data_IF_351174837198
#
_entry.id   IF_351174837198
#
_cell.length_a   1.000
_cell.length_b   1.000
_cell.length_c   1.000
_cell.angle_alpha   90.00
_cell.angle_beta   90.00
_cell.angle_gamma   90.00
#
_symmetry.space_group_name_H-M   'P 1'
#
loop_
_entity.id
_entity.type
_entity.pdbx_description
1 polymer ?
#
# COMPACT_ATOMS: atom_id res chain seq x y z
N UNK A 1 -22.32 9.05 -29.33
CA UNK A 1 -22.47 7.80 -29.09
C UNK A 1 -23.12 6.84 -29.81
N UNK A 2 -25.05 7.08 -29.70
CA UNK A 2 -25.52 6.29 -30.17
C UNK A 2 -25.77 5.97 -31.47
N UNK A 3 -25.24 6.58 -32.24
CA UNK A 3 -25.24 5.96 -33.50
C UNK A 3 -23.41 6.15 -34.29
N UNK A 4 -22.72 4.89 -33.31
CA UNK A 4 -21.43 4.16 -33.47
C UNK A 4 -21.95 3.31 -33.59
N UNK A 5 -21.60 2.35 -34.73
CA UNK A 5 -21.89 0.68 -35.70
C UNK A 5 -21.06 -0.35 -34.46
N UNK A 6 -22.68 -1.01 -34.02
CA UNK A 6 -21.98 -2.10 -32.81
C UNK A 6 -22.30 -1.59 -31.19
N UNK A 7 -22.47 -0.21 -31.32
CA UNK A 7 -23.46 0.35 -29.74
C UNK A 7 -24.51 -0.08 -30.13
N UNK A 8 -25.09 -1.01 -28.76
CA UNK A 8 -26.65 -0.63 -28.68
C UNK A 8 -26.89 0.12 -27.35
N UNK A 9 -28.15 0.75 -27.65
CA UNK A 9 -28.77 1.66 -26.56
C UNK A 9 -28.00 1.43 -24.84
N UNK A 10 -28.36 0.46 -25.13
CA UNK A 10 -27.86 -0.55 -22.95
C UNK A 10 -26.45 -0.14 -23.19
N UNK A 11 -25.85 -0.36 -24.26
CA UNK A 11 -24.21 -0.53 -24.16
C UNK A 11 -23.88 0.87 -23.97
N UNK A 12 -24.61 1.45 -24.66
CA UNK A 12 -23.89 3.01 -24.45
C UNK A 12 -24.44 3.64 -22.81
N UNK A 13 -25.59 2.89 -22.21
CA UNK A 13 -25.68 3.32 -20.61
C UNK A 13 -24.78 2.79 -19.78
N UNK A 14 -24.41 1.67 -20.08
CA UNK A 14 -23.53 0.85 -19.47
C UNK A 14 -21.94 1.95 -19.80
N UNK A 15 -21.68 2.38 -20.97
CA UNK A 15 -20.21 2.98 -21.08
C UNK A 15 -20.34 4.42 -19.80
N UNK A 16 -21.59 4.96 -19.94
CA UNK A 16 -21.47 5.76 -19.73
C UNK A 16 -21.46 6.39 -17.84
N UNK A 17 -22.34 5.01 -17.24
CA UNK A 17 -22.49 4.50 -15.95
C UNK A 17 -21.17 4.47 -15.59
N UNK A 18 -20.49 3.54 -16.39
CA UNK A 18 -18.80 3.47 -15.95
C UNK A 18 -18.05 4.68 -15.94
N UNK A 19 -17.90 5.26 -16.79
CA UNK A 19 -17.26 6.35 -17.01
C UNK A 19 -18.01 7.42 -16.06
N UNK A 20 -18.83 7.33 -15.50
CA UNK A 20 -19.38 8.61 -13.97
C UNK A 20 -18.56 7.64 -12.97
N UNK A 21 -18.60 6.00 -12.73
CA UNK A 21 -18.09 5.37 -11.64
C UNK A 21 -16.42 5.61 -11.60
N UNK A 22 -16.10 5.87 -12.71
CA UNK A 22 -14.96 5.98 -12.74
C UNK A 22 -13.92 6.92 -12.16
N UNK A 23 -15.26 7.85 -11.85
CA UNK A 23 -14.50 9.01 -11.66
C UNK A 23 -13.90 9.21 -9.86
N UNK A 24 -14.46 8.24 -9.46
CA UNK A 24 -14.21 7.56 -7.61
C UNK A 24 -13.53 6.44 -7.65
N UNK A 25 -12.71 6.27 -8.59
CA UNK A 25 -11.60 5.43 -8.35
C UNK A 25 -10.17 6.02 -7.85
N UNK A 26 -9.72 5.14 -6.59
CA UNK A 26 -8.52 5.50 -5.89
C UNK A 26 -7.42 5.93 -6.68
N UNK A 27 -6.70 6.89 -5.95
CA UNK A 27 -5.91 7.43 -6.26
C UNK A 27 -4.38 6.69 -7.57
N UNK A 28 -4.38 5.49 -6.47
CA UNK A 28 -3.28 4.15 -7.51
C UNK A 28 -4.03 3.96 -8.42
N UNK A 29 -5.28 3.48 -8.66
CA UNK A 29 -5.43 3.42 -10.28
C UNK A 29 -5.50 4.80 -10.45
N UNK A 30 -6.06 5.47 -10.90
CA UNK A 30 -5.42 6.73 -11.67
C UNK A 30 -4.24 7.16 -12.28
N UNK A 31 -3.27 7.14 -11.06
CA UNK A 31 -1.57 7.18 -11.38
C UNK A 31 -1.27 5.67 -12.36
N UNK A 32 -1.62 4.44 -12.39
CA UNK A 32 -1.96 3.90 -13.56
C UNK A 32 -2.32 4.01 -14.06
N UNK A 33 -3.40 4.22 -14.98
CA UNK A 33 -3.97 5.28 -15.97
C UNK A 33 -3.11 5.75 -16.76
N UNK A 34 -2.82 6.84 -15.83
CA UNK A 34 -1.82 7.88 -16.47
C UNK A 34 -0.40 7.25 -17.72
N UNK A 35 -0.61 5.90 -17.45
CA UNK A 35 0.46 5.54 -17.97
C UNK A 35 1.94 5.77 -18.09
N UNK A 36 2.53 6.54 -17.06
CA UNK A 36 4.13 6.98 -16.75
C UNK A 36 4.60 5.85 -17.03
N UNK A 37 6.03 5.87 -18.11
CA UNK A 37 7.02 5.05 -18.35
C UNK A 37 7.43 4.25 -16.32
N UNK A 38 7.54 3.02 -16.38
CA UNK A 38 8.00 2.63 -15.59
C UNK A 38 6.75 2.71 -13.99
N UNK A 39 5.55 3.31 -14.25
CA UNK A 39 4.99 3.32 -13.00
C UNK A 39 4.01 2.09 -13.39
N UNK A 40 3.84 0.78 -13.47
CA UNK A 40 2.51 0.22 -12.72
C UNK A 40 2.01 -0.03 -11.33
N UNK A 41 0.82 -0.81 -11.09
CA UNK A 41 0.07 -0.63 -10.06
C UNK A 41 1.02 -1.01 -9.10
N UNK A 42 2.00 -1.76 -8.11
CA UNK A 42 3.06 -1.51 -7.15
C UNK A 42 3.70 -0.06 -7.03
N UNK A 43 4.10 0.52 -7.91
CA UNK A 43 4.46 1.98 -7.81
C UNK A 43 3.41 2.93 -7.65
N UNK A 44 2.38 2.77 -8.41
CA UNK A 44 1.41 3.60 -8.65
C UNK A 44 0.48 3.27 -6.87
N UNK A 45 0.58 2.22 -6.07
CA UNK A 45 0.03 2.21 -4.80
C UNK A 45 1.36 2.67 -3.68
N UNK A 46 2.50 3.07 -4.03
CA UNK A 46 3.64 3.34 -3.09
C UNK A 46 3.39 5.07 -3.01
N UNK A 47 3.65 5.13 -4.59
CA UNK A 47 2.96 6.90 -5.13
C UNK A 47 1.79 7.65 -4.36
N UNK A 48 0.83 6.82 -4.45
CA UNK A 48 -0.71 7.61 -4.24
C UNK A 48 -0.42 7.59 -2.11
N UNK A 49 -0.04 6.31 -1.30
CA UNK A 49 0.07 6.30 -0.03
C UNK A 49 0.94 7.12 0.30
N UNK A 50 1.83 8.14 -0.36
CA UNK A 50 3.18 8.78 0.27
C UNK A 50 2.60 10.21 -0.27
N UNK A 51 2.17 10.25 -1.45
CA UNK A 51 1.68 12.30 -1.80
C UNK A 51 0.38 12.66 -1.87
N UNK A 52 -0.48 11.36 -1.30
CA UNK A 52 -1.77 10.88 -0.93
C UNK A 52 -2.94 12.46 -2.17
N UNK A 53 -2.23 12.74 -3.19
CA UNK A 53 -3.16 13.95 -4.20
C UNK A 53 -2.05 13.78 -5.40
N UNK A 54 -2.51 14.04 -6.28
CA UNK A 54 -2.38 13.80 -7.46
C UNK A 54 -1.43 15.11 -7.60
N UNK A 55 -1.79 16.45 -6.74
CA UNK A 55 -1.12 17.38 -6.85
C UNK A 55 0.33 17.23 -6.23
N UNK A 56 0.14 16.71 -5.22
CA UNK A 56 1.63 16.45 -4.25
C UNK A 56 2.95 15.83 -5.48
N UNK A 57 2.10 14.43 -6.10
CA UNK A 57 2.82 13.66 -7.02
C UNK A 57 3.06 14.46 -8.31
N UNK A 58 2.12 15.49 -8.51
CA UNK A 58 2.60 16.65 -9.54
C UNK A 58 3.59 17.56 -9.56
N UNK A 59 4.13 18.04 -8.41
CA UNK A 59 4.64 19.15 -7.91
C UNK A 59 6.13 18.27 -7.06
N UNK A 60 6.15 16.79 -7.20
CA UNK A 60 7.09 16.14 -6.48
C UNK A 60 8.84 16.45 -7.02
N UNK A 61 9.52 16.59 -6.68
CA UNK A 61 10.92 17.04 -7.36
C UNK A 61 11.77 15.33 -7.47
N UNK A 62 12.38 15.48 -7.85
CA UNK A 62 13.24 13.76 -8.34
C UNK A 62 13.65 13.71 -7.25
N UNK A 63 14.57 15.00 -6.20
CA UNK A 63 15.39 14.12 -5.29
C UNK A 63 14.48 13.50 -3.76
N UNK A 64 12.79 14.16 -4.07
CA UNK A 64 12.02 13.58 -2.88
C UNK A 64 11.49 11.92 -3.53
N UNK A 65 11.62 11.93 -5.43
CA UNK A 65 10.87 10.74 -5.59
C UNK A 65 11.94 9.43 -5.05
N UNK A 66 13.40 9.97 -5.65
CA UNK A 66 14.55 8.93 -5.44
C UNK A 66 14.81 8.24 -3.84
N UNK A 67 14.37 8.87 -2.80
CA UNK A 67 14.56 8.93 -1.32
C UNK A 67 13.14 8.11 -1.14
N UNK A 68 12.00 7.83 -2.22
CA UNK A 68 10.91 6.76 -1.85
C UNK A 68 11.80 5.07 -1.92
N UNK A 69 11.71 4.13 -1.33
CA UNK A 69 11.77 2.94 -1.45
C UNK A 69 11.15 2.37 -2.14
N UNK A 70 11.89 1.68 -3.00
CA UNK A 70 11.26 1.18 -4.33
C UNK A 70 11.18 2.15 -5.66
N UNK A 71 11.70 2.97 -5.62
CA UNK A 71 11.75 3.89 -6.52
C UNK A 71 13.29 4.55 -6.54
N UNK A 72 13.39 4.04 -7.99
CA UNK A 72 15.11 4.65 -8.70
C UNK A 72 14.91 5.25 -9.69
N UNK A 73 16.33 6.36 -10.28
CA UNK A 73 16.58 7.01 -10.81
C UNK A 73 15.23 7.15 -12.08
N UNK A 74 15.37 5.81 -12.70
CA UNK A 74 14.84 5.71 -14.06
C UNK A 74 12.83 6.16 -13.59
N UNK A 75 12.69 6.24 -12.66
CA UNK A 75 11.19 6.02 -11.89
C UNK A 75 10.97 7.08 -12.04
N UNK A 76 11.91 7.98 -10.77
CA UNK A 76 11.97 9.54 -10.22
C UNK A 76 12.21 10.39 -11.65
N UNK A 77 13.04 10.15 -12.77
CA UNK A 77 12.92 10.90 -13.93
C UNK A 77 11.58 10.81 -14.46
N UNK A 78 11.34 9.12 -15.11
CA UNK A 78 9.94 9.52 -15.97
C UNK A 78 8.77 10.13 -15.34
N UNK A 79 8.87 9.95 -13.47
CA UNK A 79 7.26 10.61 -13.25
C UNK A 79 7.95 12.37 -13.24
N UNK A 80 8.63 12.75 -13.19
CA UNK A 80 9.36 14.12 -13.54
C UNK A 80 9.05 14.74 -14.66
N UNK A 81 9.35 14.07 -15.45
CA UNK A 81 9.46 14.30 -17.21
C UNK A 81 7.71 13.87 -17.59
N UNK A 82 7.25 13.10 -17.00
CA UNK A 82 5.41 12.84 -17.45
C UNK A 82 4.96 14.13 -17.03
N UNK A 83 4.86 14.39 -15.29
CA UNK A 83 4.28 15.84 -15.28
C UNK A 83 4.42 17.18 -15.63
N UNK A 84 5.77 17.35 -15.95
CA UNK A 84 6.53 18.32 -16.50
C UNK A 84 5.59 18.78 -17.98
N UNK A 85 5.35 17.63 -18.59
CA UNK A 85 4.90 17.48 -19.70
C UNK A 85 3.27 17.36 -20.44
N UNK A 86 2.92 16.80 -19.55
CA UNK A 86 1.21 16.73 -19.26
C UNK A 86 0.59 17.54 -18.42
N UNK A 87 0.69 18.80 -18.03
CA UNK A 87 0.89 19.78 -17.28
C UNK A 87 -1.05 20.60 -17.58
N UNK A 88 -1.39 20.16 -18.73
CA UNK A 88 -3.04 20.54 -19.24
C UNK A 88 -3.55 19.85 -19.04
N UNK A 89 -3.05 18.31 -19.07
CA UNK A 89 -4.14 16.69 -18.96
C UNK A 89 -4.44 16.81 -17.44
N UNK A 90 -3.75 17.11 -16.58
CA UNK A 90 -3.70 17.07 -15.23
C UNK A 90 -4.49 18.40 -14.93
N UNK A 91 -4.60 19.62 -15.27
CA UNK A 91 -5.51 20.88 -15.07
C UNK A 91 -7.25 19.55 -15.46
N UNK A 92 -7.41 19.56 -16.81
CA UNK A 92 -8.60 18.73 -17.04
C UNK A 92 -8.97 17.67 -16.54
N UNK A 93 -8.36 17.21 -15.85
CA UNK A 93 -8.22 15.44 -15.17
C UNK A 93 -9.64 16.47 -13.54
N UNK A 94 -8.84 17.40 -13.15
CA UNK A 94 -9.64 18.17 -11.89
C UNK A 94 -10.39 18.79 -12.23
N UNK A 95 -10.30 19.64 -13.39
CA UNK A 95 -11.84 20.32 -13.96
C UNK A 95 -12.88 19.60 -13.92
N UNK A 96 -12.60 18.39 -15.05
CA UNK A 96 -13.77 17.26 -14.95
C UNK A 96 -14.66 16.36 -13.17
N UNK A 97 -13.89 16.82 -12.18
CA UNK A 97 -13.93 16.01 -11.13
C UNK A 97 -13.72 15.27 -10.39
N UNK A 98 -12.33 14.42 -11.29
CA UNK A 98 -11.91 13.39 -11.06
C UNK A 98 -11.13 13.60 -9.53
N UNK A 99 -12.06 13.64 -8.72
CA UNK A 99 -11.29 13.43 -7.09
C UNK A 99 -10.95 12.00 -6.88
N UNK A 100 -9.81 11.61 -6.85
CA UNK A 100 -9.98 9.93 -6.31
C UNK A 100 -9.55 9.98 -4.65
N UNK A 101 -10.40 9.23 -4.37
CA UNK A 101 -10.41 8.91 -2.87
C UNK A 101 -9.14 8.68 -2.70
N UNK A 102 -8.63 9.13 -1.86
CA UNK A 102 -7.55 9.22 -0.80
C UNK A 102 -7.90 7.62 0.04
N UNK A 103 -8.29 6.21 0.26
CA UNK A 103 -8.39 5.57 1.17
C UNK A 103 -7.13 5.20 1.85
N UNK A 104 -7.27 7.03 2.53
CA UNK A 104 -6.39 6.76 3.98
C UNK A 104 -7.31 5.52 4.61
N UNK A 105 -6.46 3.94 4.38
CA UNK A 105 -6.91 3.36 5.48
C UNK A 105 -6.02 4.18 7.33
N UNK A 106 -6.79 4.52 7.19
CA UNK A 106 -6.76 5.48 8.49
C UNK A 106 -5.32 4.93 9.13
N UNK A 107 -4.32 5.57 9.32
CA UNK A 107 -3.14 5.31 10.16
C UNK A 107 -3.62 5.34 11.46
N UNK A 108 -4.86 5.27 11.77
CA UNK A 108 -5.40 5.22 13.57
C UNK A 108 -4.86 4.09 13.85
N UNK A 109 -3.75 4.51 14.42
CA UNK A 109 -3.26 3.28 15.85
C UNK A 109 -2.99 1.85 15.39
N UNK A 110 -2.57 1.77 14.18
CA UNK A 110 -2.57 0.19 13.86
C UNK A 110 -1.71 -0.72 14.87
N UNK A 111 -2.26 -1.23 15.60
CA UNK A 111 -1.31 -1.94 16.41
C UNK A 111 0.28 -2.31 16.32
N UNK A 112 0.39 -2.46 15.00
CA UNK A 112 2.13 -2.82 14.53
C UNK A 112 2.61 -1.98 13.15
N UNK A 113 1.95 -0.65 13.54
CA UNK A 113 2.31 0.47 12.79
C UNK A 113 3.94 0.92 12.88
N UNK A 114 5.43 0.17 11.82
CA UNK A 114 6.58 0.89 11.68
C UNK A 114 7.05 -0.18 12.74
N UNK A 115 6.89 -1.10 13.46
CA UNK A 115 6.78 -2.35 14.22
C UNK A 115 7.76 -3.70 13.27
N UNK A 116 8.79 -3.87 13.36
CA UNK A 116 9.55 -4.75 12.67
C UNK A 116 9.26 -6.06 13.57
N UNK A 117 8.54 -7.21 13.03
CA UNK A 117 8.06 -8.45 13.55
C UNK A 117 8.73 -9.65 13.31
N UNK A 118 9.50 -10.76 14.05
CA UNK A 118 9.75 -12.23 13.49
C UNK A 118 8.60 -13.09 14.00
N UNK A 119 8.48 -13.91 13.38
CA UNK A 119 7.77 -15.37 13.47
C UNK A 119 8.84 -16.20 13.78
N UNK A 120 8.64 -17.10 14.78
CA UNK A 120 9.45 -18.04 14.59
C UNK A 120 8.14 -19.30 15.71
N UNK A 121 8.97 -20.65 15.28
CA UNK A 121 8.52 -21.88 15.56
C UNK A 121 6.93 -21.71 14.36
N UNK A 122 6.41 -22.69 15.06
CA UNK A 122 5.61 -23.52 14.05
C UNK A 122 4.19 -22.36 14.90
N UNK A 123 2.96 -21.79 14.27
CA UNK A 123 1.55 -21.73 14.61
C UNK A 123 0.62 -22.75 14.54
N UNK A 124 -0.07 -23.14 15.55
CA UNK A 124 -1.09 -23.73 15.59
C UNK A 124 -2.62 -23.41 14.77
N UNK A 125 -2.66 -22.23 14.90
CA UNK A 125 -4.33 -21.93 14.31
C UNK A 125 -3.76 -21.01 12.75
N UNK A 126 -2.92 -20.29 12.67
CA UNK A 126 -2.57 -19.78 11.53
C UNK A 126 -1.01 -20.51 10.63
N UNK A 127 -1.65 -19.97 9.41
CA UNK A 127 0.32 -20.53 8.49
C UNK A 127 0.97 -19.31 8.80
N UNK A 128 2.24 -19.65 8.48
CA UNK A 128 2.84 -18.11 8.26
C UNK A 128 2.54 -17.48 7.41
N UNK A 129 1.86 -17.69 6.48
CA UNK A 129 1.59 -16.74 5.37
C UNK A 129 0.57 -15.87 6.09
N UNK A 130 -0.72 -16.06 6.28
CA UNK A 130 -1.95 -15.77 6.74
C UNK A 130 -1.41 -14.93 7.90
N UNK A 131 -0.60 -15.40 8.84
CA UNK A 131 -0.26 -14.49 9.53
C UNK A 131 0.87 -13.25 9.06
N UNK A 132 1.95 -13.88 8.24
CA UNK A 132 2.68 -12.50 7.61
C UNK A 132 1.56 -11.11 7.03
N UNK A 133 0.26 -11.99 6.19
CA UNK A 133 -0.60 -11.18 5.56
C UNK A 133 -1.44 -10.30 6.81
N UNK A 134 -1.90 -11.05 7.83
CA UNK A 134 -2.44 -10.10 9.37
C UNK A 134 -1.51 -9.17 9.85
N UNK A 135 -0.26 -9.11 10.21
CA UNK A 135 0.49 -8.47 10.35
C UNK A 135 1.09 -7.13 9.47
N UNK A 136 0.80 -7.39 8.30
CA UNK A 136 1.13 -6.10 6.80
C UNK A 136 -0.21 -5.53 6.56
N UNK A 137 -1.33 -6.17 6.71
CA UNK A 137 -2.32 -5.41 6.80
C UNK A 137 -2.65 -4.42 8.61
N UNK A 138 -1.87 -4.33 9.40
CA UNK A 138 -2.21 -4.18 10.12
C UNK A 138 -0.72 -3.66 10.88
N UNK A 139 0.17 -2.73 9.42
CA UNK A 139 0.93 -2.14 9.50
C UNK A 139 2.76 -2.64 9.75
N UNK A 140 2.94 -3.56 10.00
CA UNK A 140 4.30 -3.86 10.83
C UNK A 140 4.93 -5.14 9.10
N UNK A 141 6.07 -5.14 9.86
CA UNK A 141 7.32 -5.37 8.69
C UNK A 141 7.37 -6.81 9.14
N UNK A 142 7.42 -7.87 9.02
CA UNK A 142 8.28 -9.16 8.71
C UNK A 142 9.20 -9.51 8.29
N UNK A 143 10.39 -10.00 9.41
CA UNK A 143 11.86 -10.12 8.77
C UNK A 143 11.76 -11.55 9.22
N UNK A 144 12.80 -12.32 8.84
CA UNK A 144 13.24 -13.70 8.77
C UNK A 144 14.27 -13.88 9.78
N UNK A 145 14.84 -12.63 10.68
CA UNK A 145 16.17 -12.80 11.25
C UNK A 145 15.78 -11.79 12.76
N UNK A 146 15.98 -11.77 13.39
CA UNK A 146 16.14 -11.09 15.12
C UNK A 146 17.37 -10.18 15.44
N UNK A 147 17.31 -8.66 15.10
CA UNK A 147 18.36 -8.14 15.20
C UNK A 147 17.78 -7.26 16.35
N UNK A 148 18.60 -5.96 16.42
CA UNK A 148 18.47 -4.94 17.63
C UNK A 148 17.80 -4.22 16.65
N UNK A 149 16.92 -4.21 15.69
CA UNK A 149 15.63 -3.59 15.34
C UNK A 149 14.57 -4.08 15.19
N UNK A 150 14.52 -5.55 15.55
CA UNK A 150 12.79 -6.05 15.63
C UNK A 150 12.79 -5.81 17.03
N UNK A 151 11.16 -5.49 16.85
CA UNK A 151 10.77 -4.34 17.79
C UNK A 151 9.56 -5.89 18.83
N UNK A 152 9.34 -6.97 18.40
CA UNK A 152 8.25 -7.96 18.23
C UNK A 152 8.73 -9.28 17.86
N UNK A 153 8.84 -10.45 18.66
CA UNK A 153 8.83 -11.78 17.98
C UNK A 153 7.89 -12.57 18.59
N UNK A 154 7.26 -13.20 17.63
CA UNK A 154 5.56 -13.78 17.60
C UNK A 154 6.54 -15.49 17.85
N UNK A 155 6.20 -15.99 18.91
CA UNK A 155 6.55 -17.30 19.30
C UNK A 155 5.47 -18.41 19.53
N UNK A 156 5.96 -19.48 18.35
CA UNK A 156 5.31 -20.77 18.31
C UNK A 156 5.19 -21.71 18.78
N UNK A 157 4.65 -22.69 18.80
CA UNK A 157 5.66 -24.13 18.90
C UNK A 157 7.00 -24.52 18.09
N UNK A 158 7.85 -24.93 19.48
CA UNK A 158 9.34 -25.05 18.58
C UNK A 158 9.75 -23.47 18.41
N UNK A 159 9.88 -22.63 18.33
CA UNK A 159 10.63 -21.50 18.77
C UNK A 159 12.02 -21.44 18.87
N UNK A 160 12.41 -21.90 19.10
CA UNK A 160 14.03 -22.75 19.59
C UNK A 160 14.87 -21.46 19.36
N UNK A 161 15.81 -20.74 18.64
CA UNK A 161 17.09 -20.64 19.10
C UNK A 161 16.96 -18.94 18.37
N UNK A 162 15.81 -18.16 17.89
CA UNK A 162 15.17 -17.14 17.72
C UNK A 162 14.54 -16.88 18.87
N UNK A 163 14.08 -17.30 19.70
CA UNK A 163 13.26 -16.70 21.38
C UNK A 163 14.44 -16.94 22.09
N UNK A 164 15.31 -17.34 22.15
CA UNK A 164 16.37 -17.08 23.10
C UNK A 164 17.24 -15.67 23.06
N UNK A 165 17.62 -15.38 21.31
CA UNK A 165 17.77 -14.42 20.88
C UNK A 165 16.95 -13.17 21.20
N UNK A 166 16.26 -13.24 20.98
CA UNK A 166 15.04 -12.24 21.12
C UNK A 166 15.27 -11.60 22.84
N UNK A 167 15.22 -12.84 23.82
CA UNK A 167 15.49 -12.36 25.20
C UNK A 167 17.37 -11.97 25.86
N UNK A 168 17.58 -12.33 24.95
CA UNK A 168 19.40 -11.81 25.14
C UNK A 168 19.50 -10.29 24.08
N UNK A 169 18.40 -10.16 23.92
CA UNK A 169 18.53 -8.39 22.96
C UNK A 169 17.57 -7.78 24.08
N UNK A 170 16.66 -8.27 24.52
CA UNK A 170 15.44 -7.59 25.52
C UNK A 170 14.62 -7.14 24.72
N UNK A 171 14.16 -8.46 23.47
CA UNK A 171 12.77 -7.49 22.52
C UNK A 171 11.56 -7.83 22.98
N UNK A 172 10.99 -7.76 23.19
CA UNK A 172 9.22 -8.02 23.17
C UNK A 172 8.70 -9.76 22.78
N UNK A 173 8.63 -10.72 23.47
CA UNK A 173 8.20 -11.93 22.94
C UNK A 173 6.40 -12.14 23.31
N UNK A 174 5.55 -12.48 22.37
CA UNK A 174 4.53 -12.97 22.56
C UNK A 174 3.98 -14.40 22.08
N UNK A 175 3.12 -15.03 22.10
CA UNK A 175 3.02 -16.48 21.66
C UNK A 175 1.87 -15.65 20.51
N UNK A 176 1.28 -16.97 19.95
CA UNK A 176 -0.05 -16.88 19.33
C UNK A 176 -0.98 -16.51 19.59
N UNK A 177 -1.60 -16.73 20.66
CA UNK A 177 -2.77 -16.31 21.80
C UNK A 177 -3.01 -15.03 21.80
N UNK A 178 -1.42 -14.32 22.57
CA UNK A 178 -1.54 -12.65 22.55
C UNK A 178 -1.01 -12.13 20.94
N UNK A 179 -1.24 -12.76 20.04
CA UNK A 179 -0.81 -12.12 18.75
C UNK A 179 -2.32 -12.17 18.32
N UNK A 180 -2.78 -13.23 18.39
CA UNK A 180 -4.43 -13.52 18.18
C UNK A 180 -5.73 -12.27 18.40
N UNK A 181 -5.23 -11.93 19.98
CA UNK A 181 -6.15 -11.41 20.50
C UNK A 181 -5.95 -9.83 20.13
N UNK A 182 -4.63 -9.34 20.21
CA UNK A 182 -4.35 -8.11 19.96
C UNK A 182 -4.78 -7.58 18.06
N UNK A 183 -4.65 -8.41 17.50
CA UNK A 183 -5.24 -8.71 15.93
C UNK A 183 -6.92 -8.81 16.28
N UNK A 184 -7.62 -9.06 16.93
CA UNK A 184 -9.15 -9.21 17.12
C UNK A 184 -9.18 -7.58 17.84
N UNK A 185 -8.61 -7.14 18.80
CA UNK A 185 -8.39 -5.97 19.49
C UNK A 185 -8.48 -5.09 18.53
N UNK A 186 -7.58 -5.28 17.37
CA UNK A 186 -7.52 -4.13 16.32
C UNK A 186 -8.32 -3.84 15.66
N UNK A 187 -9.63 -4.62 15.09
CA UNK A 187 -10.76 -4.99 14.09
C UNK A 187 -11.95 -4.37 14.43
N UNK A 188 -11.80 -3.78 16.05
CA UNK A 188 -13.23 -3.39 16.50
C UNK A 188 -13.33 -2.01 16.31
N UNK A 189 -12.74 -1.45 15.81
CA UNK A 189 -12.91 0.37 15.61
C UNK A 189 -13.20 0.64 14.47
#
# INVERSE_FOLDING_TARGET
LINTPGLGEKSVDTILENIEKSKENSLDKLISALGIRFVGGKISKVLASHFKSIDNLANATYDELINIKEIGDSIASSIVTYFRNNKELIEKIKEIGINPIVEEKESGNLIFANQTIVLTGKLESLTRDEATKLIEDLGGNVTSSVSKKTNLVIAGSDAGSKKTKAESLGIRIIDEKEFLEMCRNAKVY
#
